data_IF_141448810525
#
_entry.id   IF_141448810525
#
_cell.length_a   1.000
_cell.length_b   1.000
_cell.length_c   1.000
_cell.angle_alpha   90.00
_cell.angle_beta   90.00
_cell.angle_gamma   90.00
#
_symmetry.space_group_name_H-M   'P 1'
#
loop_
_entity.id
_entity.type
_entity.pdbx_description
1 polymer ?
#
# COMPACT_ATOMS: atom_id res chain seq x y z
N UNK A 1 -17.54 -5.95 -1.69
CA UNK A 1 -18.97 -7.53 -2.05
C UNK A 1 -19.14 -7.99 -3.24
N UNK A 2 -19.25 -8.74 -3.55
CA UNK A 2 -19.53 -9.24 -4.95
C UNK A 2 -20.99 -8.59 -5.14
N UNK A 3 -21.14 -8.07 -6.60
CA UNK A 3 -22.21 -7.82 -6.82
C UNK A 3 -23.55 -8.85 -7.36
N UNK A 4 -22.95 -9.97 -7.71
CA UNK A 4 -23.10 -11.12 -8.44
C UNK A 4 -22.78 -12.33 -7.67
N UNK A 5 -23.32 -13.72 -8.03
CA UNK A 5 -22.58 -15.35 -7.72
C UNK A 5 -21.14 -15.08 -8.50
N UNK A 6 -20.53 -15.39 -8.13
CA UNK A 6 -18.89 -15.74 -8.89
C UNK A 6 -18.49 -14.35 -9.41
N UNK A 7 -19.00 -13.09 -9.34
CA UNK A 7 -18.69 -12.22 -9.55
C UNK A 7 -17.36 -11.19 -7.94
N UNK A 8 -16.57 -12.32 -7.33
CA UNK A 8 -15.12 -11.57 -7.28
C UNK A 8 -14.72 -12.86 -6.63
N UNK A 9 -13.13 -12.66 -6.59
CA UNK A 9 -12.24 -14.19 -6.42
C UNK A 9 -11.81 -13.50 -5.03
N UNK A 10 -10.95 -14.29 -4.61
CA UNK A 10 -9.58 -14.53 -3.60
C UNK A 10 -8.82 -15.91 -3.45
N UNK A 11 -7.62 -16.17 -2.67
CA UNK A 11 -7.18 -16.87 -2.24
C UNK A 11 -7.12 -17.46 -1.09
N UNK A 12 -7.01 -18.78 -0.57
CA UNK A 12 -7.16 -19.08 0.94
C UNK A 12 -5.69 -19.84 0.76
N UNK A 13 -4.48 -19.18 1.85
CA UNK A 13 -3.64 -19.50 1.57
C UNK A 13 -3.23 -20.74 2.88
N UNK A 14 -4.42 -21.07 3.43
CA UNK A 14 -4.46 -22.74 4.18
C UNK A 14 -4.33 -23.63 3.62
N UNK A 15 -4.92 -23.71 2.22
CA UNK A 15 -5.60 -24.50 1.91
C UNK A 15 -4.89 -24.63 0.17
N UNK A 16 -4.41 -23.59 -0.39
CA UNK A 16 -4.31 -23.66 -1.96
C UNK A 16 -5.02 -23.14 -2.74
N UNK A 17 -6.56 -22.53 -2.02
CA UNK A 17 -7.74 -23.15 -3.19
C UNK A 17 -8.37 -21.28 -3.25
N UNK A 18 -8.88 -21.25 -4.66
CA UNK A 18 -9.31 -19.89 -4.75
C UNK A 18 -11.02 -20.41 -4.13
N UNK A 19 -11.42 -19.18 -3.96
CA UNK A 19 -12.66 -18.72 -3.54
C UNK A 19 -13.28 -17.64 -4.32
N UNK A 20 -14.55 -18.22 -4.48
CA UNK A 20 -15.11 -17.19 -5.75
C UNK A 20 -16.57 -16.94 -4.46
N UNK A 21 -16.78 -15.35 -4.45
CA UNK A 21 -18.01 -15.25 -3.73
C UNK A 21 -19.33 -15.35 -4.25
N UNK A 22 -19.65 -15.70 -2.99
CA UNK A 22 -21.40 -15.90 -3.40
C UNK A 22 -21.93 -17.67 -3.87
N UNK A 23 -21.10 -18.29 -3.64
CA UNK A 23 -21.03 -19.61 -4.12
C UNK A 23 -20.76 -20.87 -3.01
N UNK A 24 -21.75 -21.65 -2.97
CA UNK A 24 -21.77 -22.47 -1.96
C UNK A 24 -21.55 -22.07 -0.67
N UNK A 25 -20.37 -22.65 -0.05
CA UNK A 25 -20.10 -21.93 1.56
C UNK A 25 -19.46 -20.37 1.44
N UNK A 26 -18.95 -20.44 0.50
CA UNK A 26 -17.97 -19.04 0.04
C UNK A 26 -19.44 -17.63 0.12
N UNK A 27 -18.82 -16.48 1.33
CA UNK A 27 -19.72 -15.55 1.91
C UNK A 27 -19.28 -14.63 0.75
N UNK A 28 -20.37 -13.75 0.18
CA UNK A 28 -20.10 -12.58 -0.98
C UNK A 28 -19.10 -11.36 -0.16
N UNK A 29 -18.35 -11.75 0.73
CA UNK A 29 -17.85 -10.38 1.20
C UNK A 29 -16.23 -11.17 0.95
N UNK A 30 -16.48 -12.43 1.11
CA UNK A 30 -15.00 -13.65 1.23
C UNK A 30 -14.45 -13.37 2.54
N UNK A 31 -15.27 -13.14 3.27
CA UNK A 31 -14.94 -13.13 4.40
C UNK A 31 -14.36 -11.93 5.54
N UNK A 32 -14.08 -10.94 4.01
CA UNK A 32 -13.49 -9.61 4.89
C UNK A 32 -14.85 -8.55 5.63
N UNK A 33 -14.19 -8.19 6.73
CA UNK A 33 -14.99 -7.30 7.67
C UNK A 33 -14.81 -5.85 7.93
N UNK A 34 -15.75 -4.80 7.56
CA UNK A 34 -15.43 -3.47 7.66
C UNK A 34 -15.41 -2.35 8.73
N UNK A 35 -14.07 -2.45 8.41
CA UNK A 35 -13.96 -1.61 10.15
C UNK A 35 -14.51 -0.41 9.96
N UNK A 36 -15.31 0.10 10.88
CA UNK A 36 -16.68 0.48 11.25
C UNK A 36 -15.97 2.42 11.98
N UNK A 37 -15.37 2.35 12.88
CA UNK A 37 -14.79 2.93 13.50
C UNK A 37 -13.92 3.92 13.20
N UNK A 38 -14.26 4.96 12.12
CA UNK A 38 -13.59 6.01 11.58
C UNK A 38 -13.51 7.29 12.43
N UNK A 39 -13.24 7.70 13.42
CA UNK A 39 -12.55 8.60 14.68
C UNK A 39 -11.17 8.81 13.89
N UNK A 40 -11.28 10.63 13.56
CA UNK A 40 -10.70 11.38 12.61
C UNK A 40 -10.19 12.48 13.34
N UNK A 41 -9.70 12.58 15.03
CA UNK A 41 -9.44 14.22 15.48
C UNK A 41 -8.68 14.78 14.72
N UNK A 42 -9.40 16.08 14.93
CA UNK A 42 -8.46 17.14 14.57
C UNK A 42 -8.10 18.60 15.46
N UNK A 43 -7.22 18.75 16.03
CA UNK A 43 -7.10 19.53 17.03
C UNK A 43 -6.09 20.90 16.89
N UNK A 44 -6.71 22.21 17.31
CA UNK A 44 -5.51 23.48 16.96
C UNK A 44 -5.68 23.95 18.05
N UNK A 45 -4.37 24.70 18.58
CA UNK A 45 -4.42 26.12 19.36
C UNK A 45 -3.28 26.49 18.94
N UNK A 46 -4.07 28.15 19.24
CA UNK A 46 -2.97 29.35 18.96
C UNK A 46 -3.37 30.09 20.26
N UNK A 47 -2.17 30.56 20.74
CA UNK A 47 -1.74 31.32 21.60
C UNK A 47 -0.47 31.63 21.55
N UNK A 48 -0.97 33.53 22.23
CA UNK A 48 -0.53 34.65 22.06
C UNK A 48 0.63 34.48 23.42
N UNK A 49 1.97 34.27 23.65
CA UNK A 49 3.10 34.00 24.14
C UNK A 49 3.80 35.75 24.76
N UNK A 50 3.72 36.09 23.83
CA UNK A 50 3.98 37.44 24.27
C UNK A 50 2.92 38.53 23.17
N UNK A 51 3.41 39.72 23.58
CA UNK A 51 3.39 40.88 22.63
C UNK A 51 4.11 40.40 21.69
N UNK A 52 3.71 40.38 20.16
CA UNK A 52 3.51 40.04 18.71
C UNK A 52 4.19 38.88 18.74
N UNK A 53 3.98 38.11 19.52
CA UNK A 53 4.51 36.26 19.51
C UNK A 53 2.88 35.86 19.35
N UNK A 54 3.27 34.57 18.54
CA UNK A 54 2.61 33.85 18.72
C UNK A 54 2.45 32.35 18.19
N UNK A 55 2.26 31.74 19.17
CA UNK A 55 2.61 29.98 18.71
C UNK A 55 1.28 29.19 18.22
N UNK A 56 1.17 28.56 17.42
CA UNK A 56 -0.14 27.61 16.61
C UNK A 56 0.67 26.34 16.56
N UNK A 57 -0.18 25.30 17.06
CA UNK A 57 -0.07 23.85 16.87
C UNK A 57 -1.20 23.14 16.60
N UNK A 58 -1.11 22.49 15.54
CA UNK A 58 -1.77 21.39 14.92
C UNK A 58 -1.73 20.05 15.07
N UNK A 59 -2.75 19.28 15.45
CA UNK A 59 -2.82 17.84 15.25
C UNK A 59 -4.24 17.37 14.53
N UNK A 60 -3.61 16.58 13.43
CA UNK A 60 -4.88 15.83 13.08
C UNK A 60 -4.78 14.48 12.35
N UNK A 61 -5.72 13.53 11.97
CA UNK A 61 -5.98 12.05 11.38
C UNK A 61 -6.77 12.39 10.55
N UNK A 62 -5.92 11.23 9.41
CA UNK A 62 -7.02 11.03 8.44
C UNK A 62 -6.88 9.82 8.21
N UNK A 63 -7.97 9.12 7.56
CA UNK A 63 -8.04 7.75 7.04
C UNK A 63 -7.62 7.91 5.69
N UNK A 64 -7.13 7.10 4.75
CA UNK A 64 -7.27 6.55 3.10
C UNK A 64 -7.77 5.60 2.75
N UNK A 65 -8.45 5.66 2.09
CA UNK A 65 -9.49 4.18 1.13
C UNK A 65 -8.16 3.84 0.35
N UNK A 66 -7.67 2.95 0.99
CA UNK A 66 -6.54 1.92 0.27
C UNK A 66 -6.74 2.06 -1.01
N UNK A 67 -5.73 2.40 -2.00
CA UNK A 67 -5.51 2.36 -3.33
C UNK A 67 -6.04 1.28 -3.83
N UNK A 68 -6.85 1.67 -5.43
CA UNK A 68 -7.47 1.10 -5.98
C UNK A 68 -8.75 0.34 -5.27
N UNK A 69 -9.39 1.11 -3.80
CA UNK A 69 -10.52 0.27 -3.42
C UNK A 69 -10.32 -0.84 -2.75
N UNK A 70 -8.81 -1.24 -2.72
CA UNK A 70 -8.71 -2.97 -2.67
C UNK A 70 -8.83 -3.67 -1.25
N UNK A 71 -9.85 -3.88 -0.58
CA UNK A 71 -10.39 -4.17 -0.02
C UNK A 71 -11.82 -4.84 -0.62
N UNK A 72 -12.85 -3.81 -1.24
CA UNK A 72 -13.99 -3.68 -1.75
C UNK A 72 -14.40 -3.25 -2.98
N UNK A 73 -13.40 -3.10 -3.52
CA UNK A 73 -13.60 -2.56 -5.06
C UNK A 73 -12.59 -3.38 -5.88
N UNK A 74 -11.60 -3.25 -6.46
CA UNK A 74 -10.77 -3.91 -7.59
C UNK A 74 -10.13 -5.15 -7.53
N UNK A 75 -9.63 -5.29 -5.86
CA UNK A 75 -8.60 -6.76 -5.52
C UNK A 75 -9.49 -8.12 -5.70
N UNK A 76 -10.94 -8.11 -5.41
CA UNK A 76 -11.90 -9.51 -5.66
C UNK A 76 -11.48 -9.63 -7.23
N UNK A 77 -11.35 -8.62 -7.98
CA UNK A 77 -11.93 -8.37 -9.89
C UNK A 77 -10.53 -8.73 -10.25
N UNK A 78 -9.13 -8.47 -9.66
CA UNK A 78 -8.19 -9.17 -10.58
C UNK A 78 -7.75 -10.44 -10.06
N UNK A 79 -8.58 -10.85 -9.00
CA UNK A 79 -8.25 -12.13 -8.79
C UNK A 79 -9.08 -13.36 -9.19
N UNK A 80 -8.40 -14.97 -9.61
CA UNK A 80 -9.10 -15.80 -10.19
C UNK A 80 -10.34 -15.88 -9.05
N UNK A 81 -11.66 -16.29 -9.71
CA UNK A 81 -11.29 -16.81 -11.32
C UNK A 81 -12.12 -15.55 -11.94
N UNK A 82 -12.14 -14.55 -11.66
CA UNK A 82 -12.35 -13.17 -12.28
C UNK A 82 -11.45 -12.84 -13.65
N UNK A 83 -10.27 -12.76 -13.08
CA UNK A 83 -9.06 -12.60 -13.63
C UNK A 83 -7.68 -13.47 -13.57
N UNK A 84 -7.75 -14.28 -14.48
CA UNK A 84 -6.67 -15.41 -14.71
C UNK A 84 -5.73 -14.71 -15.15
N UNK A 85 -4.32 -14.36 -14.53
CA UNK A 85 -3.11 -13.56 -14.95
C UNK A 85 -2.10 -15.05 -14.99
N UNK A 86 -1.74 -15.06 -16.26
CA UNK A 86 -1.35 -16.56 -16.30
C UNK A 86 0.12 -15.77 -16.49
N UNK A 87 1.26 -16.69 -16.07
CA UNK A 87 2.32 -16.64 -15.96
C UNK A 87 3.23 -17.49 -16.74
N UNK A 88 3.83 -17.31 -17.70
CA UNK A 88 4.53 -18.42 -18.75
C UNK A 88 6.59 -17.79 -18.55
N UNK A 89 6.74 -18.88 -18.00
CA UNK A 89 8.35 -18.65 -17.38
C UNK A 89 8.83 -20.00 -18.62
N UNK A 90 10.39 -18.84 -19.01
CA UNK A 90 10.78 -19.56 -20.14
C UNK A 90 11.53 -20.18 -19.25
N UNK A 91 12.32 -21.57 -20.31
CA UNK A 91 13.07 -22.52 -19.32
C UNK A 91 14.25 -22.12 -18.98
N UNK A 92 15.23 -21.19 -19.68
CA UNK A 92 16.25 -20.52 -19.65
C UNK A 92 15.85 -19.04 -20.39
N UNK A 93 17.62 -18.40 -20.45
CA UNK A 93 16.91 -16.69 -21.13
C UNK A 93 17.48 -17.13 -22.94
N UNK A 94 17.84 -18.43 -23.13
CA UNK A 94 17.69 -18.60 -24.65
C UNK A 94 16.63 -19.47 -25.07
N UNK A 95 16.00 -20.20 -24.94
CA UNK A 95 14.83 -20.38 -24.94
C UNK A 95 13.20 -18.61 -25.14
N UNK A 96 12.20 -19.43 -25.80
CA UNK A 96 11.11 -18.83 -26.20
C UNK A 96 10.52 -19.04 -24.84
N UNK A 97 9.66 -18.37 -24.30
CA UNK A 97 8.26 -18.30 -23.04
C UNK A 97 7.40 -18.96 -24.03
N UNK A 98 7.04 -18.53 -25.14
CA UNK A 98 6.15 -19.25 -25.86
C UNK A 98 6.71 -20.51 -26.72
N UNK A 99 6.31 -21.77 -26.46
CA UNK A 99 6.46 -22.86 -27.17
C UNK A 99 5.49 -22.41 -28.70
N UNK A 100 6.67 -22.07 -29.47
CA UNK A 100 6.32 -21.38 -31.11
C UNK A 100 6.28 -20.10 -31.29
N UNK A 101 5.74 -19.92 -32.31
CA UNK A 101 6.21 -18.91 -32.39
C UNK A 101 5.28 -17.13 -31.94
N UNK A 102 4.88 -16.39 -32.31
CA UNK A 102 4.94 -15.29 -31.69
C UNK A 102 3.33 -14.94 -32.67
N UNK A 103 3.34 -15.77 -33.20
CA UNK A 103 1.76 -16.12 -34.70
C UNK A 103 0.78 -16.69 -33.78
N UNK A 104 1.30 -17.69 -32.92
CA UNK A 104 0.49 -18.57 -31.60
C UNK A 104 0.02 -18.42 -30.77
N UNK A 105 1.07 -17.16 -30.26
CA UNK A 105 0.31 -16.62 -28.56
C UNK A 105 0.72 -17.34 -27.91
N UNK A 106 0.85 -17.23 -26.33
CA UNK A 106 0.65 -17.84 -25.23
C UNK A 106 -0.75 -19.03 -25.47
N UNK A 107 -0.67 -19.90 -24.53
CA UNK A 107 -1.39 -20.59 -24.12
C UNK A 107 -2.62 -20.27 -23.57
N UNK A 108 -4.44 -20.81 -23.61
CA UNK A 108 -5.03 -20.33 -23.04
C UNK A 108 -4.72 -20.58 -21.28
N UNK A 109 -5.25 -19.56 -20.49
CA UNK A 109 -4.92 -19.98 -19.07
C UNK A 109 -5.54 -20.63 -18.13
N UNK A 110 -5.13 -21.66 -17.95
CA UNK A 110 -6.08 -22.49 -16.78
C UNK A 110 -7.32 -22.06 -16.16
N UNK A 111 -8.75 -22.08 -16.60
CA UNK A 111 -9.66 -21.93 -15.78
C UNK A 111 -10.76 -22.91 -15.64
N UNK A 112 -10.05 -23.95 -14.32
CA UNK A 112 -10.96 -24.53 -13.74
C UNK A 112 -12.36 -24.24 -13.44
N UNK A 113 -13.35 -25.13 -13.51
CA UNK A 113 -14.88 -25.02 -13.29
C UNK A 113 -15.05 -24.47 -11.59
N UNK A 114 -15.19 -23.42 -11.32
CA UNK A 114 -15.67 -23.28 -9.90
C UNK A 114 -16.53 -24.34 -9.58
N UNK A 115 -16.18 -25.27 -8.32
CA UNK A 115 -16.71 -25.81 -7.48
C UNK A 115 -18.51 -25.91 -7.13
N UNK A 116 -19.13 -26.65 -7.02
CA UNK A 116 -20.66 -26.09 -6.05
C UNK A 116 -19.99 -25.70 -4.45
N UNK A 117 -19.27 -26.01 -3.99
CA UNK A 117 -18.72 -25.29 -2.76
C UNK A 117 -18.46 -23.87 -2.74
N UNK A 118 -18.27 -23.27 -4.30
CA UNK A 118 -17.46 -22.17 -4.39
C UNK A 118 -16.46 -22.20 -4.25
N UNK A 119 -15.30 -23.32 -4.54
CA UNK A 119 -13.85 -23.34 -4.16
C UNK A 119 -13.07 -24.31 -5.58
N UNK A 120 -11.86 -23.99 -5.86
CA UNK A 120 -11.37 -24.94 -6.74
C UNK A 120 -9.68 -24.61 -6.66
N UNK A 121 -8.72 -25.73 -6.36
CA UNK A 121 -7.41 -25.55 -6.78
C UNK A 121 -7.21 -24.49 -7.43
N UNK A 122 -6.05 -23.67 -7.15
CA UNK A 122 -5.19 -22.76 -7.74
C UNK A 122 -4.39 -23.70 -8.57
N UNK A 123 -4.48 -23.00 -9.81
CA UNK A 123 -3.66 -24.01 -10.59
C UNK A 123 -2.75 -23.37 -10.87
N UNK A 124 -0.64 -23.84 -10.81
CA UNK A 124 0.28 -23.83 -11.43
C UNK A 124 0.32 -22.77 -12.61
N UNK A 125 1.12 -21.50 -12.32
CA UNK A 125 0.99 -20.37 -12.87
C UNK A 125 -0.16 -19.45 -13.28
N UNK A 126 -1.03 -19.71 -12.91
CA UNK A 126 -2.34 -18.46 -12.34
C UNK A 126 -1.35 -17.57 -11.00
N UNK A 127 -1.54 -16.42 -11.35
CA UNK A 127 -1.27 -15.62 -10.56
C UNK A 127 -2.29 -14.78 -9.57
N UNK A 128 -1.66 -14.63 -8.35
CA UNK A 128 -3.44 -14.16 -7.34
C UNK A 128 -2.65 -12.81 -6.85
N UNK A 129 -3.43 -11.71 -7.21
CA UNK A 129 -2.72 -10.50 -7.16
C UNK A 129 -2.95 -9.78 -5.72
N UNK A 130 -4.10 -9.84 -5.17
CA UNK A 130 -4.46 -8.78 -4.17
C UNK A 130 -5.17 -9.92 -3.10
N UNK A 131 -5.36 -11.28 -2.77
CA UNK A 131 -5.91 -11.79 -1.78
C UNK A 131 -5.41 -11.17 -0.79
N UNK A 132 -6.48 -11.24 0.31
CA UNK A 132 -6.27 -10.78 2.26
C UNK A 132 -6.19 -11.84 2.87
N UNK A 133 -5.18 -11.13 3.62
CA UNK A 133 -4.79 -12.53 4.78
C UNK A 133 -4.15 -11.75 5.72
N UNK A 134 -4.46 -11.65 7.18
CA UNK A 134 -6.22 -12.03 7.75
C UNK A 134 -7.43 -11.33 6.87
N UNK A 135 -8.34 -11.42 6.86
CA UNK A 135 -9.36 -10.88 6.12
C UNK A 135 -9.94 -9.84 6.81
N UNK A 136 -9.33 -9.43 8.27
CA UNK A 136 -9.58 -7.98 8.56
C UNK A 136 -8.25 -7.01 8.28
N UNK A 137 -8.48 -5.92 7.37
CA UNK A 137 -8.21 -4.87 7.13
C UNK A 137 -7.89 -3.84 7.96
N UNK A 138 -6.51 -3.63 8.44
CA UNK A 138 -6.99 -1.98 9.50
C UNK A 138 -6.69 -1.28 8.44
N UNK A 139 -6.85 0.65 8.65
CA UNK A 139 -7.30 1.14 7.74
C UNK A 139 -5.65 2.32 7.59
N UNK A 140 -5.55 2.33 6.36
CA UNK A 140 -4.01 3.23 6.27
C UNK A 140 -4.72 4.47 7.11
N UNK A 141 -3.71 5.16 7.52
CA UNK A 141 -3.28 5.85 8.19
C UNK A 141 -2.60 7.26 8.38
N UNK A 142 -3.26 8.30 8.02
CA UNK A 142 -2.17 9.49 7.97
C UNK A 142 -2.11 10.56 8.96
N UNK A 143 -1.06 10.66 9.84
CA UNK A 143 -0.79 11.53 10.70
C UNK A 143 0.09 12.97 10.73
N UNK A 144 -1.28 13.53 11.22
CA UNK A 144 0.00 15.00 10.99
C UNK A 144 0.31 16.16 11.66
N UNK A 145 1.05 16.66 12.04
CA UNK A 145 0.87 17.78 13.04
C UNK A 145 1.54 18.91 12.32
N UNK A 146 1.53 20.02 13.04
CA UNK A 146 2.81 21.58 13.11
C UNK A 146 2.85 22.00 14.11
N UNK A 147 3.83 22.79 14.71
CA UNK A 147 4.14 23.45 15.60
C UNK A 147 4.61 24.95 14.73
N UNK A 148 4.11 26.09 14.83
CA UNK A 148 4.41 27.41 14.57
C UNK A 148 4.91 28.18 15.39
N UNK A 149 6.00 28.77 15.27
CA UNK A 149 5.84 30.08 16.43
C UNK A 149 6.09 31.19 15.59
N UNK A 150 5.60 32.16 15.09
CA UNK A 150 5.84 33.67 14.20
C UNK A 150 6.15 34.95 15.61
N UNK A 151 6.87 35.45 15.03
CA UNK A 151 7.03 36.84 15.72
C UNK A 151 7.01 38.15 14.61
N UNK A 152 6.62 39.34 14.98
CA UNK A 152 6.29 40.17 14.51
C UNK A 152 7.28 41.44 15.03
N UNK A 153 8.33 41.64 14.17
CA UNK A 153 9.32 42.43 14.62
C UNK A 153 8.98 43.53 14.85
N UNK A 154 8.51 44.38 13.64
CA UNK A 154 8.07 45.61 13.45
C UNK A 154 6.85 45.72 12.23
N UNK A 155 6.27 46.69 12.53
CA UNK A 155 4.89 46.61 11.59
C UNK A 155 5.04 45.96 10.09
N UNK A 156 6.18 46.03 9.78
CA UNK A 156 6.55 45.81 8.27
C UNK A 156 7.60 44.71 8.17
N UNK A 157 7.67 43.75 9.18
CA UNK A 157 8.60 43.17 9.14
C UNK A 157 7.90 41.71 10.47
N UNK A 158 8.20 40.62 9.78
CA UNK A 158 7.72 39.11 10.66
C UNK A 158 8.65 38.34 10.40
N UNK A 159 8.67 37.31 10.83
CA UNK A 159 9.49 36.01 10.96
C UNK A 159 8.86 34.76 11.55
N UNK A 160 9.21 33.25 10.59
CA UNK A 160 8.25 32.53 11.20
C UNK A 160 8.52 31.64 10.76
N UNK A 161 8.99 30.37 11.93
CA UNK A 161 9.55 28.79 12.29
C UNK A 161 8.27 27.77 12.45
N UNK A 162 8.34 27.13 11.73
CA UNK A 162 7.53 25.85 11.38
C UNK A 162 8.31 24.59 11.70
N UNK A 163 7.66 23.63 12.80
CA UNK A 163 8.38 22.62 12.64
C UNK A 163 7.00 21.61 12.07
N UNK A 164 7.03 20.71 10.82
CA UNK A 164 5.68 20.14 10.31
C UNK A 164 6.58 18.47 10.30
N UNK A 165 5.27 17.84 10.69
CA UNK A 165 5.30 16.20 10.78
C UNK A 165 4.22 15.84 9.69
N UNK A 166 4.75 15.17 9.00
CA UNK A 166 3.33 13.58 8.15
C UNK A 166 4.10 12.59 8.39
N UNK A 167 3.45 11.48 9.05
CA UNK A 167 3.79 10.05 9.14
C UNK A 167 2.23 8.86 8.33
N UNK A 168 2.86 8.32 7.60
CA UNK A 168 2.32 7.13 6.78
C UNK A 168 1.92 6.08 7.84
N UNK A 169 0.93 5.33 8.37
CA UNK A 169 1.11 4.06 9.09
C UNK A 169 -0.04 3.32 8.23
N UNK A 170 0.38 1.81 8.41
CA UNK A 170 -0.73 1.07 7.44
C UNK A 170 -0.73 1.58 6.45
N UNK A 171 0.21 1.67 5.69
CA UNK A 171 0.37 2.19 4.33
C UNK A 171 -0.06 0.91 3.06
N UNK A 172 -1.01 1.02 2.58
CA UNK A 172 -1.32 -0.35 1.32
C UNK A 172 0.14 -0.84 0.35
N UNK A 173 0.08 -2.18 0.41
CA UNK A 173 1.03 -2.54 -0.45
C UNK A 173 0.70 -4.23 -0.54
N UNK A 174 1.30 -4.88 -1.52
CA UNK A 174 1.16 -6.08 -2.12
C UNK A 174 2.47 -7.09 -2.59
N UNK A 175 2.69 -7.84 -1.37
CA UNK A 175 3.93 -8.08 -1.30
C UNK A 175 3.77 -9.79 -1.93
N UNK A 176 4.72 -10.06 -2.84
CA UNK A 176 4.85 -11.40 -2.84
C UNK A 176 5.04 -12.77 -2.29
N UNK A 177 4.16 -12.78 -0.94
CA UNK A 177 4.02 -14.11 -0.19
C UNK A 177 4.52 -15.13 -0.53
N UNK A 178 4.76 -15.61 -2.14
CA UNK A 178 5.00 -16.90 -2.33
C UNK A 178 6.33 -17.02 -3.02
N UNK A 179 7.67 -15.87 -2.30
CA UNK A 179 9.17 -15.05 -2.87
C UNK A 179 9.15 -16.71 -2.00
N UNK A 180 10.31 -17.40 -2.40
CA UNK A 180 11.33 -18.00 -2.03
C UNK A 180 12.14 -17.66 -0.88
N UNK A 181 12.20 -18.29 -0.01
CA UNK A 181 13.24 -16.96 1.29
C UNK A 181 14.79 -18.08 0.92
N UNK A 182 15.57 -16.68 0.95
CA UNK A 182 16.56 -16.84 0.72
C UNK A 182 17.50 -17.78 1.50
N UNK A 183 18.04 -19.09 0.68
CA UNK A 183 18.93 -19.60 1.40
C UNK A 183 19.93 -20.62 0.34
N UNK A 184 20.36 -21.80 0.68
CA UNK A 184 21.06 -22.95 -0.27
C UNK A 184 20.16 -23.89 -0.84
N UNK A 185 20.13 -24.57 -2.14
CA UNK A 185 19.22 -25.52 -2.54
C UNK A 185 18.49 -25.08 -3.86
N UNK A 186 17.49 -25.38 -4.22
CA UNK A 186 16.21 -25.56 -5.69
C UNK A 186 15.30 -24.30 -5.10
N UNK A 187 14.96 -23.73 -5.68
CA UNK A 187 14.12 -22.12 -5.64
C UNK A 187 13.00 -22.22 -5.07
N UNK A 188 12.13 -23.68 -5.89
CA UNK A 188 10.44 -24.02 -5.74
C UNK A 188 10.51 -24.52 -4.15
N UNK A 189 11.38 -25.60 -3.81
CA UNK A 189 10.60 -25.88 -2.45
C UNK A 189 10.96 -25.15 -1.15
N UNK A 190 11.41 -23.95 -1.67
CA UNK A 190 11.70 -23.12 -0.49
C UNK A 190 10.35 -22.24 -0.66
N UNK A 191 9.51 -21.71 -1.15
CA UNK A 191 8.65 -21.17 -1.39
C UNK A 191 7.44 -21.54 -0.40
N UNK A 192 6.40 -20.57 0.14
CA UNK A 192 5.73 -21.28 0.95
C UNK A 192 4.56 -21.77 0.82
N UNK A 193 4.25 -21.43 -0.58
CA UNK A 193 2.74 -22.44 -1.30
C UNK A 193 3.26 -23.44 -2.60
N UNK A 194 4.72 -24.10 -2.37
CA UNK A 194 4.92 -25.36 -2.93
C UNK A 194 4.37 -26.13 -2.98
N UNK A 195 4.30 -26.49 -1.64
CA UNK A 195 2.93 -27.72 -0.89
C UNK A 195 2.42 -27.85 -1.83
N UNK A 196 1.53 -26.85 -2.03
CA UNK A 196 0.08 -27.33 -3.10
C UNK A 196 0.54 -27.17 -4.72
N UNK A 197 2.03 -27.52 -4.90
CA UNK A 197 2.68 -27.03 -6.36
C UNK A 197 2.63 -25.99 -6.82
N UNK A 198 2.55 -24.69 -6.38
CA UNK A 198 2.67 -23.12 -6.98
C UNK A 198 3.89 -22.66 -7.02
N UNK A 199 4.48 -22.48 -8.24
CA UNK A 199 5.65 -21.77 -8.18
C UNK A 199 5.65 -20.41 -8.54
N UNK A 200 4.27 -19.41 -9.08
CA UNK A 200 4.26 -18.30 -9.53
C UNK A 200 4.43 -17.74 -8.24
N UNK A 201 3.86 -16.30 -8.64
CA UNK A 201 3.82 -15.05 -7.86
C UNK A 201 2.56 -15.11 -6.96
N UNK A 202 2.28 -14.95 -5.60
CA UNK A 202 1.18 -15.11 -4.72
C UNK A 202 1.20 -13.85 -4.31
N UNK A 203 0.55 -12.88 -4.27
CA UNK A 203 0.64 -11.36 -3.32
C UNK A 203 -0.57 -11.13 -2.92
N UNK A 204 -0.36 -10.68 -1.60
CA UNK A 204 -0.96 -10.06 -0.54
C UNK A 204 -1.10 -9.10 -0.38
N UNK A 205 -2.66 -8.41 -0.40
CA UNK A 205 -2.80 -7.34 0.66
C UNK A 205 -2.35 -7.21 1.61
N UNK A 206 -1.77 -6.27 1.75
CA UNK A 206 -1.16 -5.95 3.45
C UNK A 206 -0.86 -4.44 3.32
N UNK A 207 -1.23 -3.96 4.66
CA UNK A 207 -1.27 -2.48 5.15
C UNK A 207 0.11 -2.56 5.46
N UNK A 208 1.09 -3.03 5.72
CA UNK A 208 1.84 -3.50 6.64
C UNK A 208 3.29 -2.19 6.05
N UNK A 209 2.97 -1.09 5.55
CA UNK A 209 4.29 0.04 5.05
C UNK A 209 3.91 1.03 6.15
N UNK A 210 4.88 1.67 6.08
CA UNK A 210 4.54 2.89 6.61
C UNK A 210 5.98 3.97 6.46
N UNK A 211 5.62 5.50 6.17
CA UNK A 211 6.41 6.45 5.76
C UNK A 211 6.23 7.58 6.66
N UNK A 212 7.37 8.19 6.98
CA UNK A 212 7.59 9.29 8.04
C UNK A 212 8.13 10.17 7.05
N UNK A 213 7.32 11.84 7.23
CA UNK A 213 8.43 12.89 6.54
C UNK A 213 8.09 14.20 7.62
N UNK A 214 9.14 14.73 7.97
CA UNK A 214 9.79 15.89 8.94
C UNK A 214 10.25 17.22 8.31
N UNK A 215 10.04 18.67 8.26
CA UNK A 215 10.65 19.03 7.69
C UNK A 215 10.60 20.47 8.78
N UNK A 216 11.11 20.99 8.33
CA UNK A 216 11.75 22.33 9.41
C UNK A 216 11.22 23.82 8.27
N UNK A 217 10.37 24.61 8.36
CA UNK A 217 10.16 25.62 7.55
C UNK A 217 10.43 26.74 8.52
N UNK A 218 11.55 27.84 7.85
CA UNK A 218 11.36 28.88 8.06
C UNK A 218 11.12 30.07 6.80
N UNK A 219 10.30 31.21 7.26
CA UNK A 219 9.63 32.24 6.71
C UNK A 219 9.69 33.78 7.12
N UNK A 220 10.55 34.64 6.42
CA UNK A 220 10.59 35.98 6.94
C UNK A 220 10.06 36.85 6.04
N UNK A 221 9.16 37.74 5.94
CA UNK A 221 8.67 38.02 5.17
C UNK A 221 8.49 40.09 5.98
N UNK A 222 9.23 40.50 4.37
CA UNK A 222 9.20 42.24 5.07
C UNK A 222 7.64 42.99 3.77
N UNK A 223 6.84 43.24 4.61
CA UNK A 223 5.99 44.54 3.58
C UNK A 223 6.76 45.30 2.77
N UNK A 224 6.23 46.52 1.78
CA UNK A 224 6.58 47.35 1.44
C UNK A 224 6.76 48.51 2.92
N UNK A 225 8.17 48.62 3.19
CA UNK A 225 8.07 49.78 4.07
C UNK A 225 9.95 50.21 3.74
N UNK A 226 9.91 51.76 3.44
CA UNK A 226 11.75 52.42 3.37
C UNK A 226 11.81 52.08 2.04
N UNK A 227 10.78 51.72 1.23
CA UNK A 227 11.03 51.10 -0.62
C UNK A 227 11.57 49.69 -0.67
N UNK A 228 11.26 49.08 0.44
CA UNK A 228 11.61 47.52 0.12
C UNK A 228 10.57 46.13 0.90
N UNK A 229 10.92 45.45 -0.33
CA UNK A 229 9.43 44.36 0.08
C UNK A 229 10.27 43.14 -0.21
N UNK A 230 10.10 41.91 0.68
CA UNK A 230 10.26 41.12 0.36
C UNK A 230 9.95 39.81 1.03
N UNK A 231 10.06 38.38 0.34
CA UNK A 231 9.56 36.78 1.33
C UNK A 231 10.85 36.17 0.78
N UNK A 232 11.56 35.86 1.65
CA UNK A 232 12.32 34.62 1.98
C UNK A 232 11.49 33.32 2.70
N UNK A 233 11.83 32.44 1.82
CA UNK A 233 11.02 30.84 2.52
C UNK A 233 12.11 29.97 2.44
N UNK A 234 12.51 29.25 4.04
CA UNK A 234 13.74 28.03 3.28
C UNK A 234 13.15 26.85 3.80
N UNK A 235 13.31 25.80 3.65
CA UNK A 235 12.96 24.49 3.88
C UNK A 235 13.78 23.14 4.32
N UNK A 236 14.35 22.90 5.31
CA UNK A 236 15.37 21.27 5.37
C UNK A 236 13.92 20.56 5.68
N UNK A 237 14.18 19.67 4.76
CA UNK A 237 12.98 18.13 5.48
C UNK A 237 14.30 16.73 5.13
N UNK A 238 13.35 16.06 5.50
CA UNK A 238 13.73 14.14 5.67
C UNK A 238 12.42 13.58 5.87
N UNK A 239 12.80 12.92 4.60
CA UNK A 239 11.30 11.52 4.20
C UNK A 239 12.30 10.13 4.62
N UNK A 240 11.43 9.20 5.07
CA UNK A 240 11.54 8.05 5.38
C UNK A 240 10.74 6.82 4.72
N UNK A 241 10.66 6.05 4.61
CA UNK A 241 9.82 5.05 3.76
C UNK A 241 10.29 3.65 3.84
N UNK A 242 9.35 2.19 4.07
CA UNK A 242 9.77 0.91 3.69
C UNK A 242 10.14 1.07 2.13
N UNK A 243 9.04 1.55 1.49
CA UNK A 243 9.20 1.32 -0.12
C UNK A 243 8.23 2.64 -0.35
N UNK A 244 9.58 2.54 -1.85
CA UNK A 244 9.83 3.78 -2.91
C UNK A 244 9.06 3.81 -3.97
N UNK A 245 8.17 4.45 -4.78
CA UNK A 245 7.73 4.11 -6.39
C UNK A 245 6.53 3.08 -6.29
N UNK A 246 6.05 2.80 -5.70
CA UNK A 246 5.62 1.66 -5.85
C UNK A 246 6.26 0.12 -6.12
N UNK A 247 7.56 0.36 -6.27
CA UNK A 247 8.44 -0.88 -6.38
C UNK A 247 8.56 -1.78 -5.56
N UNK A 248 8.52 -3.24 -5.52
CA UNK A 248 8.73 -4.42 -4.37
C UNK A 248 10.05 -4.29 -3.72
N UNK A 249 9.53 -5.07 -2.26
CA UNK A 249 10.60 -5.00 -1.36
C UNK A 249 11.38 -5.78 -1.67
N UNK A 250 13.09 -5.61 -1.18
CA UNK A 250 14.27 -6.12 -1.13
C UNK A 250 13.72 -7.53 -0.58
N UNK A 251 13.36 -7.73 0.15
CA UNK A 251 12.54 -8.90 1.10
C UNK A 251 10.88 -8.89 1.67
N UNK A 252 9.87 -9.69 1.18
CA UNK A 252 9.05 -8.95 0.63
C UNK A 252 8.22 -9.95 2.44
N UNK A 253 9.26 -10.75 2.82
CA UNK A 253 9.36 -11.47 4.29
C UNK A 253 9.62 -10.65 5.05
N UNK A 254 10.63 -9.65 5.14
CA UNK A 254 11.37 -8.58 5.86
C UNK A 254 11.00 -6.94 5.72
N UNK A 255 9.63 -6.77 5.61
CA UNK A 255 9.39 -5.04 4.95
C UNK A 255 10.15 -4.14 5.96
N UNK A 256 10.68 -4.71 7.17
CA UNK A 256 11.41 -3.19 7.84
C UNK A 256 12.40 -2.98 7.59
N UNK A 257 13.12 -3.78 7.01
CA UNK A 257 14.50 -3.54 6.97
C UNK A 257 14.74 -2.76 5.50
N UNK A 258 13.85 -2.42 5.04
CA UNK A 258 13.33 -1.31 4.06
C UNK A 258 13.47 -0.44 4.09
N UNK A 259 13.76 -0.14 5.66
CA UNK A 259 13.53 1.74 6.06
C UNK A 259 14.32 2.24 5.74
N UNK A 260 14.32 3.01 4.86
CA UNK A 260 15.21 4.06 4.72
C UNK A 260 15.00 5.63 3.98
N UNK A 261 15.94 6.46 4.18
CA UNK A 261 15.55 7.87 3.14
C UNK A 261 14.92 7.25 1.91
N UNK A 262 13.57 8.44 1.84
CA UNK A 262 13.11 8.41 0.81
C UNK A 262 13.84 9.16 -0.36
N UNK A 263 14.37 8.94 -1.64
CA UNK A 263 14.94 9.37 -2.76
C UNK A 263 14.54 10.06 -3.98
#
# INVERSE_FOLDING_TARGET
>A
MAAKPGGAGTFDPSTGEVMAACIGSVPCSLGIKAYNAGFAPRLGLAYQLRPATIVRAGFGQSYNASALGAVFGQSPDYDPPITNGQQENQPNIYASAFPGSLLTGPPLPPNPPVGANGRYPLPDGINVYYFVDPPSSYRTLAEFWNLTVQHQFRPSLTAEVAYVGNVGRHLYTNPNTNQAVPGPGDLDPRRRFFKFGLTQGIYAACNCDNSSYHALQAKVQKRVSNGLDFLLTYTYSKAMTNSEGGYGYSDNLNIRGDHGPAG
#
